data_IF_383220064561
#
_entry.id   IF_383220064561
#
_cell.length_a   1.000
_cell.length_b   1.000
_cell.length_c   1.000
_cell.angle_alpha   90.00
_cell.angle_beta   90.00
_cell.angle_gamma   90.00
#
_symmetry.space_group_name_H-M   'P 1'
#
loop_
_entity.id
_entity.type
_entity.pdbx_description
1 polymer ?
#
# COMPACT_ATOMS: atom_id res chain seq x y z
N UNK A 1 24.55 -15.20 -6.88
CA UNK A 1 24.09 -14.39 -5.28
C UNK A 1 23.19 -14.00 -5.27
N UNK A 2 22.03 -14.39 -4.20
CA UNK A 2 20.39 -13.99 -4.17
C UNK A 2 20.02 -12.47 -4.04
N UNK A 3 19.50 -11.95 -5.39
CA UNK A 3 19.08 -10.51 -5.33
C UNK A 3 17.56 -10.33 -5.00
N UNK A 4 17.28 -9.45 -4.35
CA UNK A 4 15.75 -8.90 -3.83
C UNK A 4 15.50 -7.45 -5.00
N UNK A 5 16.18 -7.40 -5.73
CA UNK A 5 16.08 -6.17 -6.91
C UNK A 5 15.07 -6.33 -7.30
N UNK A 6 13.86 -5.11 -7.63
CA UNK A 6 13.01 -5.15 -8.01
C UNK A 6 12.47 -3.80 -9.28
N UNK A 7 11.54 -3.95 -9.71
CA UNK A 7 11.29 -2.30 -10.50
C UNK A 7 9.34 -2.11 -9.91
N UNK A 8 9.54 -1.13 -10.21
CA UNK A 8 8.31 -0.08 -10.36
C UNK A 8 8.05 0.65 -11.03
N UNK A 9 7.10 0.81 -11.91
CA UNK A 9 6.73 2.05 -12.80
C UNK A 9 8.11 2.48 -13.67
N UNK A 10 8.88 1.66 -13.54
CA UNK A 10 10.18 1.92 -14.44
C UNK A 10 11.87 2.15 -13.48
N UNK A 11 11.02 2.42 -12.17
CA UNK A 11 12.20 2.64 -11.41
C UNK A 11 12.94 1.82 -10.58
N UNK A 12 13.98 1.56 -10.15
CA UNK A 12 15.15 0.03 -9.93
C UNK A 12 14.74 0.59 -7.97
N UNK A 13 14.70 -0.33 -7.74
CA UNK A 13 14.72 -0.75 -5.94
C UNK A 13 15.95 -1.99 -5.38
N UNK A 14 16.65 -1.48 -5.01
CA UNK A 14 17.65 -2.56 -4.60
C UNK A 14 16.79 -4.04 -3.36
N UNK A 15 16.18 -3.78 -2.89
CA UNK A 15 14.89 -4.21 -1.80
C UNK A 15 13.56 -4.48 -2.57
N UNK A 16 13.03 -5.15 -2.45
CA UNK A 16 11.85 -5.55 -2.51
C UNK A 16 10.15 -4.73 -1.45
N UNK A 17 10.86 -5.06 -0.45
CA UNK A 17 10.38 -4.26 0.83
C UNK A 17 10.33 -3.19 0.99
N UNK A 18 8.89 -2.48 1.43
CA UNK A 18 8.96 -0.72 2.00
C UNK A 18 7.74 -0.81 3.21
N UNK A 19 7.83 0.26 3.69
CA UNK A 19 6.64 0.59 4.81
C UNK A 19 4.94 0.43 3.92
N UNK A 20 3.96 0.05 4.62
CA UNK A 20 2.89 0.62 4.16
C UNK A 20 2.55 2.15 4.45
N UNK A 21 1.23 2.80 4.07
CA UNK A 21 1.27 3.86 3.98
C UNK A 21 0.49 4.16 4.91
N UNK A 22 0.45 3.79 6.37
CA UNK A 22 -0.29 4.03 7.06
C UNK A 22 0.93 3.65 8.46
N UNK A 23 2.12 3.32 8.76
CA UNK A 23 2.55 2.96 9.49
C UNK A 23 4.06 3.65 9.21
N UNK A 24 4.69 4.17 10.04
CA UNK A 24 6.05 5.05 10.34
C UNK A 24 6.26 5.56 9.28
N UNK A 25 5.26 6.80 8.83
CA UNK A 25 4.82 7.53 7.80
C UNK A 25 4.64 8.64 8.19
N UNK A 26 3.96 8.83 9.21
CA UNK A 26 3.54 10.32 10.13
C UNK A 26 4.65 11.65 9.75
N UNK A 27 5.50 11.41 10.14
CA UNK A 27 6.49 12.42 10.26
C UNK A 27 7.15 11.92 9.66
N UNK A 28 8.67 13.55 9.41
CA UNK A 28 9.95 13.36 8.74
C UNK A 28 10.87 12.09 9.36
N UNK A 29 10.88 12.20 10.86
CA UNK A 29 12.02 11.48 11.45
C UNK A 29 11.19 9.80 11.01
N UNK A 30 10.17 9.52 11.46
CA UNK A 30 9.30 7.94 11.01
C UNK A 30 10.22 7.81 9.71
N UNK A 31 9.63 8.55 8.73
CA UNK A 31 10.62 8.09 7.33
C UNK A 31 11.79 7.93 7.09
N UNK A 32 12.52 8.84 8.11
CA UNK A 32 14.23 8.96 7.73
C UNK A 32 14.41 7.23 8.93
N UNK A 33 13.64 7.28 9.48
CA UNK A 33 14.02 5.29 9.89
C UNK A 33 13.93 4.45 9.08
N UNK A 34 13.02 4.34 8.24
CA UNK A 34 12.71 3.67 7.20
C UNK A 34 13.74 3.75 6.29
N UNK A 35 13.62 5.21 5.86
CA UNK A 35 14.56 5.54 4.82
C UNK A 35 16.18 4.72 4.68
N UNK A 36 16.31 5.05 6.05
CA UNK A 36 18.13 4.33 6.94
C UNK A 36 17.80 2.62 7.34
N UNK A 37 16.72 2.09 6.86
CA UNK A 37 16.64 0.98 6.98
C UNK A 37 17.08 0.27 5.62
N UNK A 38 17.27 -1.25 6.07
CA UNK A 38 17.25 -2.28 4.74
C UNK A 38 16.23 -2.17 4.19
N UNK A 39 15.26 -1.20 4.05
CA UNK A 39 13.93 -1.20 2.74
C UNK A 39 14.45 -0.38 1.71
N UNK A 40 14.26 -0.83 0.90
CA UNK A 40 14.07 -0.95 -0.45
C UNK A 40 13.74 0.73 -1.11
N UNK A 41 12.62 1.34 -0.43
CA UNK A 41 12.39 2.90 -0.48
C UNK A 41 11.08 2.84 1.10
N UNK A 42 10.71 3.99 0.73
CA UNK A 42 9.20 3.94 1.79
C UNK A 42 8.30 4.63 0.73
N UNK A 43 6.92 4.74 1.69
CA UNK A 43 5.77 5.38 0.64
C UNK A 43 5.74 6.36 2.64
N UNK A 44 5.47 7.49 1.88
CA UNK A 44 4.43 8.76 2.81
C UNK A 44 2.95 8.29 3.57
N UNK A 45 3.05 9.12 4.51
CA UNK A 45 1.18 8.86 4.85
C UNK A 45 0.70 9.32 3.81
N UNK A 46 -0.14 8.52 3.57
CA UNK A 46 -1.81 9.06 3.05
C UNK A 46 -2.17 10.47 3.13
N UNK A 47 -1.83 11.62 2.36
CA UNK A 47 -1.80 12.99 2.84
C UNK A 47 -3.33 13.12 2.38
N UNK A 48 -3.84 14.24 2.66
CA UNK A 48 -4.86 15.14 2.62
C UNK A 48 -4.62 16.64 1.91
N UNK A 49 -5.59 17.50 1.70
CA UNK A 49 -5.00 19.27 1.55
C UNK A 49 -4.66 19.68 2.43
N UNK A 50 -5.11 19.57 3.91
CA UNK A 50 -5.19 20.06 4.79
C UNK A 50 -4.83 18.82 5.69
N UNK A 51 -3.96 19.61 7.16
CA UNK A 51 -3.57 18.50 8.44
C UNK A 51 -4.41 18.02 9.15
N UNK A 52 -4.66 16.59 9.45
CA UNK A 52 -6.15 15.89 9.56
C UNK A 52 -5.35 15.49 11.44
N UNK A 53 -5.86 15.31 12.27
CA UNK A 53 -5.64 14.84 13.75
C UNK A 53 -6.19 13.43 13.70
N UNK A 54 -7.32 13.04 13.00
CA UNK A 54 -7.59 11.75 12.88
C UNK A 54 -8.54 11.80 13.69
N UNK A 55 -9.20 10.39 14.20
CA UNK A 55 -10.25 9.92 14.89
C UNK A 55 -10.00 10.14 16.85
N UNK A 56 -10.69 10.21 17.57
CA UNK A 56 -10.46 10.50 19.24
C UNK A 56 -10.05 9.01 19.31
N UNK A 57 -8.77 8.67 20.32
CA UNK A 57 -8.39 7.85 21.20
C UNK A 57 -9.73 6.87 21.83
N UNK A 58 -8.87 5.68 22.21
CA UNK A 58 -8.67 4.70 21.32
C UNK A 58 -8.56 4.44 20.04
N UNK A 59 -7.89 4.66 19.09
CA UNK A 59 -8.63 4.48 17.69
C UNK A 59 -7.22 3.32 16.93
N UNK A 60 -6.48 2.65 17.61
CA UNK A 60 -5.74 1.76 17.44
C UNK A 60 -5.78 0.54 18.54
N UNK A 61 -5.53 -0.46 18.33
CA UNK A 61 -5.19 -1.73 19.39
C UNK A 61 -4.63 -3.16 18.96
N UNK A 62 -3.33 -3.63 19.36
CA UNK A 62 -2.94 -4.38 18.72
C UNK A 62 -3.65 -5.44 19.32
N UNK A 63 -3.86 -6.92 18.64
CA UNK A 63 -4.88 -8.03 19.18
C UNK A 63 -3.88 -9.41 18.43
N UNK A 64 -4.27 -10.42 18.90
CA UNK A 64 -3.53 -11.49 18.41
C UNK A 64 -3.77 -11.84 17.13
N UNK A 65 -2.62 -11.73 16.44
CA UNK A 65 -2.33 -12.27 14.75
C UNK A 65 -2.80 -11.22 14.28
N UNK A 66 -2.37 -10.14 15.01
CA UNK A 66 -3.00 -8.55 14.09
C UNK A 66 -2.60 -7.33 14.69
N UNK A 67 -4.18 -6.62 14.18
CA UNK A 67 -4.68 -5.18 15.18
C UNK A 67 -5.77 -4.89 14.17
N UNK A 68 -6.31 -3.89 14.84
CA UNK A 68 -7.83 -3.64 14.48
C UNK A 68 -7.38 -1.86 14.75
N UNK A 69 -8.03 -1.04 13.42
CA UNK A 69 -7.68 0.48 13.66
C UNK A 69 -9.11 0.82 12.88
N UNK A 70 -9.13 2.61 13.73
CA UNK A 70 -10.02 3.30 13.03
C UNK A 70 -9.50 4.68 12.98
N UNK A 71 -7.80 4.55 12.25
CA UNK A 71 -7.44 5.65 12.35
C UNK A 71 -7.93 7.19 12.37
N UNK A 72 -8.41 7.81 11.03
CA UNK A 72 -9.23 8.47 10.51
C UNK A 72 -8.87 9.72 9.51
N UNK A 73 -7.15 9.06 8.96
CA UNK A 73 -6.53 9.44 8.16
C UNK A 73 -5.45 10.89 8.77
N UNK A 74 -5.19 10.97 10.15
CA UNK A 74 -4.42 11.37 10.59
C UNK A 74 -3.05 11.82 10.01
N UNK A 75 -2.81 12.96 9.57
CA UNK A 75 -1.36 13.43 8.36
C UNK A 75 -1.11 14.77 8.39
N UNK A 76 -0.07 14.90 7.71
CA UNK A 76 0.37 16.52 7.80
C UNK A 76 0.18 17.76 6.70
N UNK A 77 -0.34 16.95 6.17
CA UNK A 77 -0.94 17.67 4.48
C UNK A 77 0.35 17.42 3.24
N UNK A 78 -0.49 17.43 2.18
CA UNK A 78 0.34 16.99 0.96
C UNK A 78 1.57 18.05 0.92
N UNK A 79 1.41 19.17 1.66
CA UNK A 79 2.82 20.15 1.35
C UNK A 79 3.76 19.81 2.46
N UNK A 80 3.15 19.20 3.12
CA UNK A 80 4.25 18.79 4.21
C UNK A 80 5.34 17.55 3.77
N UNK A 81 4.76 17.04 3.30
CA UNK A 81 5.28 15.51 2.29
C UNK A 81 6.10 15.97 1.28
N UNK A 82 5.75 16.60 0.14
CA UNK A 82 5.86 17.43 -1.05
C UNK A 82 7.36 18.13 -0.43
N UNK A 83 7.16 18.47 0.32
CA UNK A 83 8.89 19.86 0.52
C UNK A 83 9.64 18.62 1.50
N UNK A 84 9.46 17.41 2.00
CA UNK A 84 10.21 16.52 2.46
C UNK A 84 11.06 15.75 1.08
N UNK A 85 10.13 15.07 0.55
CA UNK A 85 10.35 14.37 -0.92
C UNK A 85 10.99 15.20 -1.91
N UNK A 86 11.09 16.35 -2.24
CA UNK A 86 11.73 17.59 -3.07
C UNK A 86 12.88 17.48 -2.27
N UNK A 87 13.42 17.72 -1.04
CA UNK A 87 14.42 17.75 -0.25
C UNK A 87 15.81 16.35 -0.59
N UNK A 88 14.84 15.42 -0.37
CA UNK A 88 15.20 14.13 -0.83
C UNK A 88 15.64 14.18 -1.92
N UNK A 89 14.98 14.17 -3.59
CA UNK A 89 15.28 13.89 -4.40
C UNK A 89 16.16 15.03 -5.26
N UNK A 90 16.33 16.16 -4.26
CA UNK A 90 17.81 17.01 -4.85
C UNK A 90 18.85 16.54 -4.24
N UNK A 91 19.02 15.79 -2.75
CA UNK A 91 19.77 15.03 -2.33
C UNK A 91 20.40 13.85 -2.88
N UNK A 92 19.69 13.05 -3.19
CA UNK A 92 19.87 11.72 -3.30
C UNK A 92 18.75 11.58 -4.99
N UNK A 93 19.44 11.93 -5.89
CA UNK A 93 18.99 12.04 -7.00
C UNK A 93 18.19 10.75 -7.74
N UNK A 94 19.35 9.71 -7.34
CA UNK A 94 19.32 7.97 -7.56
C UNK A 94 18.45 7.45 -7.02
N UNK A 95 17.84 8.13 -6.06
CA UNK A 95 16.45 7.30 -5.23
C UNK A 95 15.22 7.86 -5.18
N UNK A 96 14.32 6.71 -5.96
CA UNK A 96 12.97 6.85 -5.99
C UNK A 96 11.75 6.91 -4.88
N UNK A 97 10.96 7.39 -4.47
CA UNK A 97 10.24 7.38 -3.07
C UNK A 97 8.68 7.91 -3.45
N UNK A 98 7.60 7.24 -2.48
CA UNK A 98 6.19 7.23 -2.84
C UNK A 98 5.86 8.26 -2.22
N UNK A 99 4.91 9.00 -3.12
CA UNK A 99 3.66 9.85 -1.89
C UNK A 99 2.32 8.82 -2.43
N UNK A 100 1.99 8.75 -1.27
CA UNK A 100 0.51 8.33 -0.97
C UNK A 100 -0.64 9.89 -1.12
N UNK A 101 -2.04 9.94 -1.50
CA UNK A 101 -3.13 10.49 -0.91
C UNK A 101 -4.03 10.38 -1.31
N UNK A 102 -5.28 11.03 -0.91
CA UNK A 102 -6.34 10.92 -0.89
C UNK A 102 -7.22 12.23 -0.59
N UNK A 103 -8.19 12.33 -1.49
CA UNK A 103 -9.30 13.23 -1.80
C UNK A 103 -10.29 12.60 -0.49
N UNK A 104 -10.81 13.88 0.08
CA UNK A 104 -12.41 13.61 0.35
C UNK A 104 -13.49 13.37 -0.76
N UNK A 105 -12.82 14.44 -1.61
CA UNK A 105 -14.23 14.56 -2.75
C UNK A 105 -13.09 14.03 -4.07
N UNK A 106 -13.80 13.74 -5.13
CA UNK A 106 -12.94 13.85 -6.72
C UNK A 106 -12.17 15.34 -6.61
N UNK A 107 -13.03 16.40 -6.14
CA UNK A 107 -12.49 17.89 -6.86
C UNK A 107 -11.28 17.74 -5.58
N UNK A 108 -11.47 17.34 -4.40
CA UNK A 108 -10.10 17.39 -3.84
C UNK A 108 -8.99 16.45 -4.12
N UNK A 109 -9.27 15.44 -4.56
CA UNK A 109 -8.60 14.54 -5.10
C UNK A 109 -7.62 14.97 -6.27
N UNK A 110 -8.68 15.77 -7.47
CA UNK A 110 -8.05 16.50 -8.69
C UNK A 110 -7.16 17.66 -7.78
N UNK A 111 -7.32 18.42 -7.47
CA UNK A 111 -6.74 19.37 -6.74
C UNK A 111 -5.31 18.72 -5.78
N UNK A 112 -5.54 17.93 -5.55
CA UNK A 112 -4.04 16.87 -4.62
C UNK A 112 -3.09 16.45 -6.41
N UNK A 113 -3.79 15.79 -7.02
CA UNK A 113 -3.17 15.84 -7.98
C UNK A 113 -2.11 16.60 -8.80
N UNK A 114 -3.47 17.80 -9.02
CA UNK A 114 -2.81 19.13 -9.70
C UNK A 114 -1.69 19.70 -9.34
N UNK A 115 -1.72 19.41 -7.91
CA UNK A 115 -0.68 20.18 -7.14
C UNK A 115 0.86 19.40 -7.32
N UNK A 116 0.76 17.92 -6.73
CA UNK A 116 1.35 17.17 -7.76
C UNK A 116 2.39 17.03 -8.76
N UNK A 117 1.25 17.05 -9.70
CA UNK A 117 1.71 17.59 -11.14
C UNK A 117 2.43 18.62 -11.31
N UNK A 118 1.96 20.00 -10.71
CA UNK A 118 2.82 21.00 -11.31
C UNK A 118 3.89 21.17 -10.00
N UNK A 119 4.64 19.97 -8.69
CA UNK A 119 5.33 20.51 -8.13
C UNK A 119 6.69 19.70 -8.79
N UNK A 120 7.60 19.94 -8.64
CA UNK A 120 8.89 18.97 -9.19
C UNK A 120 9.28 17.72 -8.53
N UNK A 121 8.46 17.33 -8.17
CA UNK A 121 8.41 15.54 -7.74
C UNK A 121 8.42 14.94 -8.72
N UNK A 122 9.43 14.09 -8.67
CA UNK A 122 9.88 13.05 -10.05
C UNK A 122 9.25 11.86 -9.56
N UNK A 123 8.79 11.38 -8.51
CA UNK A 123 8.61 9.76 -7.80
C UNK A 123 7.39 9.37 -7.99
N UNK A 124 6.75 8.37 -7.42
CA UNK A 124 6.08 7.34 -7.49
C UNK A 124 4.91 8.23 -6.63
N UNK A 125 3.48 8.35 -7.46
CA UNK A 125 2.51 8.40 -6.60
C UNK A 125 1.18 7.77 -6.56
N UNK A 126 0.95 7.01 -5.04
CA UNK A 126 -0.01 6.09 -4.67
C UNK A 126 -1.62 7.26 -4.43
N UNK A 127 -2.71 6.96 -5.30
CA UNK A 127 -3.90 7.14 -4.95
C UNK A 127 -5.00 6.46 -3.89
N UNK A 128 -5.08 6.32 -2.85
CA UNK A 128 -5.76 5.59 -2.19
C UNK A 128 -7.12 5.97 -2.32
N UNK A 129 -7.75 4.81 -2.92
CA UNK A 129 -9.07 4.44 -3.03
C UNK A 129 -10.08 3.16 -1.99
N UNK A 130 -9.09 3.28 -1.38
CA UNK A 130 -9.74 2.07 -0.25
C UNK A 130 -9.96 2.90 1.62
N UNK A 131 -10.17 4.43 1.17
CA UNK A 131 -10.28 5.30 2.38
C UNK A 131 -11.64 4.57 2.70
N UNK A 132 -12.23 4.52 3.74
CA UNK A 132 -13.66 3.96 4.41
C UNK A 132 -14.57 5.73 4.95
N UNK A 133 -13.47 7.02 4.63
CA UNK A 133 -13.82 7.91 5.45
C UNK A 133 -14.66 8.78 5.67
N UNK A 134 -15.38 8.34 4.43
CA UNK A 134 -16.72 9.21 4.05
C UNK A 134 -18.09 8.75 4.46
N UNK A 135 -18.47 9.67 6.01
CA UNK A 135 -19.94 8.92 6.39
C UNK A 135 -20.89 8.85 5.41
N UNK A 136 -21.45 7.27 5.46
CA UNK A 136 -22.97 7.26 4.71
C UNK A 136 -22.01 6.76 2.80
N UNK A 137 -20.92 6.86 2.42
CA UNK A 137 -20.55 6.40 1.17
C UNK A 137 -20.01 5.14 1.72
N UNK A 138 -19.55 4.19 0.52
CA UNK A 138 -18.78 3.45 0.16
C UNK A 138 -17.58 3.53 -0.18
N UNK A 139 -16.72 2.54 0.26
CA UNK A 139 -15.09 3.14 -0.06
C UNK A 139 -15.38 3.46 -1.70
N UNK A 140 -14.48 4.05 -2.00
CA UNK A 140 -14.01 4.46 -3.36
C UNK A 140 -14.45 3.23 -4.24
N UNK A 141 -13.11 2.34 -4.31
CA UNK A 141 -12.72 1.54 -4.91
C UNK A 141 -13.65 0.50 -5.68
N UNK A 142 -15.06 0.35 -4.64
CA UNK A 142 -15.95 -0.19 -4.61
C UNK A 142 -17.29 -0.15 -5.23
N UNK A 143 -17.34 1.95 -5.48
CA UNK A 143 -17.94 2.57 -6.16
C UNK A 143 -17.27 2.54 -7.72
N UNK A 144 -17.39 1.38 -8.99
CA UNK A 144 -16.51 1.67 -10.01
C UNK A 144 -16.92 2.69 -11.14
N UNK A 145 -18.42 3.09 -11.26
CA UNK A 145 -18.18 4.83 -11.66
C UNK A 145 -18.12 5.81 -11.14
N UNK A 146 -17.44 6.35 -10.10
CA UNK A 146 -16.63 7.05 -9.25
C UNK A 146 -15.54 6.66 -9.38
N UNK A 147 -15.03 5.54 -9.40
CA UNK A 147 -13.64 5.42 -9.46
C UNK A 147 -13.35 5.43 -10.82
N UNK A 148 -14.04 5.02 -12.25
CA UNK A 148 -13.86 5.64 -13.56
C UNK A 148 -13.71 7.34 -13.59
N UNK A 149 -14.64 7.87 -13.35
CA UNK A 149 -14.73 9.45 -13.15
C UNK A 149 -13.34 9.84 -12.55
N UNK A 150 -13.12 9.06 -11.74
CA UNK A 150 -11.55 9.96 -11.04
C UNK A 150 -10.47 9.97 -11.74
N UNK A 151 -10.09 8.48 -12.23
CA UNK A 151 -9.51 7.79 -13.57
C UNK A 151 -9.43 8.89 -14.33
N UNK A 152 -10.59 8.80 -15.18
CA UNK A 152 -10.80 9.67 -16.51
C UNK A 152 -10.15 11.34 -16.53
N UNK A 153 -10.62 11.81 -15.29
CA UNK A 153 -10.12 13.42 -15.02
C UNK A 153 -8.50 13.15 -14.75
N UNK A 154 -8.30 12.09 -14.09
CA UNK A 154 -6.61 12.38 -13.71
C UNK A 154 -6.12 12.14 -14.59
N UNK A 155 -6.29 11.18 -15.40
CA UNK A 155 -4.90 11.25 -16.87
C UNK A 155 -5.50 12.18 -17.94
N UNK A 156 -6.51 13.35 -17.88
CA UNK A 156 -6.25 14.17 -18.16
C UNK A 156 -5.23 15.39 -18.32
N UNK A 157 -4.50 15.10 -17.42
CA UNK A 157 -3.83 16.15 -17.07
C UNK A 157 -2.03 15.30 -16.09
N UNK A 158 -2.59 14.36 -15.59
CA UNK A 158 -1.33 14.21 -14.53
C UNK A 158 -0.76 12.71 -15.43
N UNK A 159 0.34 12.89 -15.90
CA UNK A 159 1.82 12.54 -16.95
C UNK A 159 2.69 11.20 -15.82
N UNK A 160 3.04 11.70 -14.42
CA UNK A 160 3.72 11.57 -13.69
C UNK A 160 3.27 9.83 -13.22
N UNK A 161 4.24 9.08 -12.88
CA UNK A 161 3.62 7.84 -12.33
C UNK A 161 2.75 7.46 -11.31
N UNK A 162 1.94 7.50 -11.97
CA UNK A 162 0.50 6.76 -11.09
C UNK A 162 0.17 5.40 -10.74
N UNK A 163 -0.28 5.13 -9.24
CA UNK A 163 -0.47 3.80 -9.14
C UNK A 163 -1.83 3.76 -8.11
N UNK A 164 -2.61 2.90 -7.55
CA UNK A 164 -3.55 2.82 -7.04
C UNK A 164 -3.34 1.61 -5.61
N UNK A 165 -4.18 2.49 -4.58
CA UNK A 165 -4.06 1.60 -3.52
C UNK A 165 -6.33 1.23 -3.04
N UNK A 166 -5.84 -0.52 -3.50
CA UNK A 166 -7.35 -1.01 -2.95
C UNK A 166 -7.58 -1.49 -1.55
N UNK A 167 -8.83 -1.48 -1.24
CA UNK A 167 -9.30 -2.51 0.04
C UNK A 167 -9.61 -3.87 -0.76
N UNK A 168 -9.39 -4.87 0.00
CA UNK A 168 -9.67 -6.09 -0.27
C UNK A 168 -11.29 -6.14 -1.05
N UNK A 169 -10.97 -7.22 -2.57
CA UNK A 169 -12.18 -7.44 -2.92
C UNK A 169 -12.27 -8.91 -2.55
N UNK A 170 -13.86 -9.20 -2.64
CA UNK A 170 -13.92 -10.91 -1.83
C UNK A 170 -14.62 -11.83 -3.25
N UNK A 171 -15.25 -11.61 -4.13
CA UNK A 171 -16.06 -11.86 -5.20
C UNK A 171 -15.34 -11.87 -6.89
N UNK A 172 -15.48 -13.02 -7.15
CA UNK A 172 -14.74 -12.92 -8.98
C UNK A 172 -15.16 -12.09 -9.56
N UNK A 173 -16.43 -11.45 -9.45
CA UNK A 173 -17.23 -10.80 -10.14
C UNK A 173 -16.73 -9.36 -10.30
N UNK A 174 -16.14 -8.89 -8.74
CA UNK A 174 -15.68 -7.51 -8.57
C UNK A 174 -14.28 -7.47 -9.10
N UNK A 175 -13.86 -8.93 -8.84
CA UNK A 175 -11.98 -8.97 -10.02
C UNK A 175 -12.48 -8.34 -11.02
N UNK A 176 -12.92 -8.88 -11.76
CA UNK A 176 -12.92 -9.15 -13.03
C UNK A 176 -14.22 -7.41 -13.71
N UNK A 177 -14.28 -6.69 -12.77
CA UNK A 177 -15.06 -5.49 -13.45
C UNK A 177 -13.88 -4.50 -12.63
N UNK A 178 -13.43 -4.33 -11.77
CA UNK A 178 -12.28 -4.03 -11.01
C UNK A 178 -11.16 -3.71 -12.28
N UNK A 179 -10.67 -4.75 -12.54
CA UNK A 179 -9.46 -4.86 -13.89
C UNK A 179 -9.93 -4.66 -14.93
N UNK A 180 -11.19 -4.57 -15.56
CA UNK A 180 -11.76 -3.83 -16.51
C UNK A 180 -11.65 -2.67 -16.70
N UNK A 181 -11.65 -1.52 -15.81
CA UNK A 181 -11.47 -0.34 -15.41
C UNK A 181 -10.33 0.12 -15.21
N UNK A 182 -9.45 -0.56 -14.39
CA UNK A 182 -8.17 -0.40 -14.56
C UNK A 182 -6.77 -0.80 -15.69
N UNK A 183 -7.69 -1.39 -16.36
CA UNK A 183 -6.79 -1.94 -17.72
C UNK A 183 -7.04 -0.80 -18.63
N UNK A 184 -7.92 0.26 -18.81
CA UNK A 184 -8.12 0.97 -19.34
C UNK A 184 -7.58 2.51 -19.13
N UNK A 185 -6.27 2.47 -18.27
CA UNK A 185 -5.99 3.94 -17.60
C UNK A 185 -4.14 3.44 -17.62
N UNK A 186 -3.19 4.57 -18.07
CA UNK A 186 -1.75 3.68 -18.06
C UNK A 186 -1.22 3.86 -16.24
N UNK A 187 -2.13 3.59 -15.92
CA UNK A 187 -1.74 3.31 -14.17
C UNK A 187 -0.34 1.76 -14.47
N UNK A 188 0.45 2.66 -13.19
CA UNK A 188 1.68 1.77 -12.81
C UNK A 188 1.56 0.28 -12.19
N UNK A 189 0.97 0.91 -11.30
CA UNK A 189 0.83 -0.43 -10.61
C UNK A 189 -0.38 -0.27 -9.89
N UNK A 190 -0.98 -1.32 -9.04
CA UNK A 190 -2.18 -1.58 -8.15
C UNK A 190 -1.92 -2.16 -6.79
N UNK A 191 -1.84 -1.52 -5.62
CA UNK A 191 -1.65 -1.90 -4.54
C UNK A 191 -2.80 -3.02 -3.48
N UNK A 192 -2.40 -4.43 -3.20
CA UNK A 192 -3.91 -4.88 -2.56
C UNK A 192 -2.98 -5.22 -1.36
N UNK A 193 -3.23 -5.08 -0.37
CA UNK A 193 -4.56 -4.83 0.23
C UNK A 193 -4.67 -3.43 1.02
N UNK A 194 -5.35 -2.79 1.51
CA UNK A 194 -5.28 -1.84 3.03
C UNK A 194 -6.02 -2.93 3.78
N UNK A 195 -6.33 -2.94 5.04
CA UNK A 195 -7.29 -3.42 6.03
C UNK A 195 -9.16 -3.98 5.92
N UNK A 196 -9.08 -5.27 5.91
CA UNK A 196 -10.52 -5.32 6.12
C UNK A 196 -11.34 -4.57 7.03
N UNK A 197 -12.09 -3.68 6.16
CA UNK A 197 -13.16 -2.78 6.89
C UNK A 197 -13.92 -3.49 7.88
N UNK A 198 -14.80 -2.97 8.57
CA UNK A 198 -15.87 -3.07 9.20
C UNK A 198 -15.54 -4.54 10.14
N UNK A 199 -14.19 -4.45 10.80
CA UNK A 199 -14.24 -5.27 11.86
C UNK A 199 -14.22 -5.00 12.96
N UNK A 200 -14.79 -6.23 14.18
CA UNK A 200 -14.81 -5.86 15.50
C UNK A 200 -14.13 -6.44 16.52
N UNK A 201 -13.31 -6.00 17.51
CA UNK A 201 -12.63 -6.80 18.15
C UNK A 201 -13.36 -6.51 19.90
N UNK A 202 -13.58 -7.59 20.45
CA UNK A 202 -13.80 -7.57 22.09
C UNK A 202 -13.23 -8.02 23.30
N UNK A 203 -13.36 -7.38 24.19
CA UNK A 203 -12.27 -7.74 25.95
C UNK A 203 -12.91 -7.50 26.47
N UNK A 204 -13.74 -8.61 27.11
CA UNK A 204 -14.82 -8.34 28.85
C UNK A 204 -15.40 -7.67 28.74
N UNK A 205 -16.63 -8.33 27.47
CA UNK A 205 -17.86 -7.76 26.60
C UNK A 205 -17.78 -6.04 26.36
N UNK A 206 -16.58 -5.60 25.67
CA UNK A 206 -16.77 -4.08 25.26
C UNK A 206 -15.66 -4.35 24.17
N UNK A 207 -15.99 -3.20 23.60
CA UNK A 207 -14.99 -3.09 22.09
C UNK A 207 -13.45 -2.25 22.44
N UNK A 208 -12.29 -3.04 21.76
CA UNK A 208 -11.18 -2.35 22.24
C UNK A 208 -10.41 -0.67 21.29
N UNK A 209 -11.96 -0.43 20.49
CA UNK A 209 -11.62 0.52 19.42
C UNK A 209 -12.36 1.66 20.14
N UNK A 210 -12.59 3.22 20.10
CA UNK A 210 -13.75 4.02 20.06
C UNK A 210 -14.06 4.33 18.96
N UNK A 211 -13.63 4.68 17.86
CA UNK A 211 -14.12 5.18 16.97
C UNK A 211 -15.38 4.44 16.34
N UNK A 212 -16.67 5.02 15.74
CA UNK A 212 -17.34 4.12 15.08
C UNK A 212 -18.42 2.85 16.02
N UNK A 213 -18.22 3.05 16.93
CA UNK A 213 -18.66 1.97 18.04
C UNK A 213 -18.11 0.88 17.59
N UNK A 214 -16.69 0.57 17.91
CA UNK A 214 -15.92 0.04 17.57
C UNK A 214 -15.06 -1.14 16.83
N UNK A 215 -15.98 -0.12 15.03
CA UNK A 215 -15.71 -0.77 14.42
C UNK A 215 -14.60 -0.18 13.29
N UNK A 216 -13.70 -1.07 13.09
CA UNK A 216 -12.49 -0.72 12.71
C UNK A 216 -11.91 -1.51 11.40
N UNK A 217 -10.66 -1.37 10.50
CA UNK A 217 -9.70 -1.77 9.59
C UNK A 217 -8.81 -2.77 10.38
N UNK A 218 -8.86 -4.24 10.49
CA UNK A 218 -8.43 -5.43 10.60
C UNK A 218 -7.57 -5.32 10.04
N UNK A 219 -6.17 -5.42 10.62
CA UNK A 219 -4.73 -6.09 9.69
C UNK A 219 -3.96 -6.66 10.60
N UNK A 220 -2.80 -7.30 10.18
CA UNK A 220 -1.79 -8.44 10.56
C UNK A 220 -2.04 -9.60 9.60
N UNK A 221 -1.64 -10.66 10.18
CA UNK A 221 -1.83 -11.74 10.28
C UNK A 221 -3.07 -12.48 9.61
N UNK A 222 -4.31 -12.28 10.36
CA UNK A 222 -5.40 -12.13 9.92
C UNK A 222 -6.13 -11.75 8.16
N UNK A 223 -5.18 -11.17 7.63
CA UNK A 223 -5.57 -10.41 6.49
C UNK A 223 -4.74 -11.27 5.35
N UNK A 224 -3.91 -12.34 5.79
CA UNK A 224 -2.78 -12.48 4.57
C UNK A 224 -3.09 -13.48 4.02
N UNK A 225 -4.28 -14.50 4.05
CA UNK A 225 -5.54 -15.14 2.70
C UNK A 225 -5.85 -14.62 1.97
N UNK A 226 -6.54 -12.85 2.32
CA UNK A 226 -7.38 -12.68 1.69
C UNK A 226 -6.34 -11.81 0.66
N UNK A 227 -5.27 -11.04 1.56
CA UNK A 227 -4.78 -10.17 0.29
C UNK A 227 -4.10 -11.23 -0.44
N UNK A 228 -3.32 -12.60 -0.28
CA UNK A 228 -2.80 -13.20 -1.28
C UNK A 228 -3.59 -13.94 -2.53
N UNK A 229 -4.91 -14.01 -2.15
CA UNK A 229 -6.15 -13.85 -3.10
C UNK A 229 -6.10 -12.67 -3.93
N UNK A 230 -5.93 -11.48 -3.31
CA UNK A 230 -6.43 -10.39 -3.87
C UNK A 230 -5.19 -9.91 -5.35
N UNK A 231 -3.80 -10.15 -4.82
CA UNK A 231 -2.93 -9.73 -5.29
C UNK A 231 -2.72 -10.87 -6.27
N UNK A 232 -2.80 -11.92 -6.21
CA UNK A 232 -3.11 -12.94 -7.30
C UNK A 232 -4.17 -13.02 -8.44
N UNK A 233 -5.17 -12.85 -7.60
CA UNK A 233 -6.21 -12.57 -8.89
C UNK A 233 -6.71 -11.05 -9.86
N UNK A 234 -5.58 -10.18 -9.03
CA UNK A 234 -5.09 -8.62 -10.04
C UNK A 234 -4.27 -9.12 -10.60
N UNK A 235 -3.03 -10.15 -10.30
CA UNK A 235 -1.94 -10.36 -11.19
C UNK A 235 -2.38 -10.91 -12.61
N UNK A 236 -3.61 -11.53 -12.32
CA UNK A 236 -3.88 -12.86 -13.58
C UNK A 236 -4.64 -11.80 -14.40
N UNK A 237 -5.32 -10.49 -14.17
CA UNK A 237 -6.75 -9.86 -14.73
C UNK A 237 -6.06 -8.63 -15.34
N UNK A 238 -4.48 -7.91 -14.68
CA UNK A 238 -4.20 -6.67 -15.39
C UNK A 238 -3.23 -6.93 -16.49
N UNK A 239 -3.36 -5.57 -17.03
CA UNK A 239 -2.37 -5.54 -18.05
C UNK A 239 -0.95 -5.72 -17.42
N UNK A 240 -0.01 -6.71 -18.31
CA UNK A 240 1.45 -6.57 -17.77
C UNK A 240 2.62 -5.71 -17.34
N UNK A 241 1.63 -4.49 -18.25
CA UNK A 241 2.23 -2.87 -17.88
C UNK A 241 2.00 -2.57 -16.44
N UNK A 242 1.00 -3.27 -15.80
CA UNK A 242 0.55 -2.34 -14.66
C UNK A 242 1.21 -4.02 -13.60
N UNK A 243 1.82 -3.33 -12.76
CA UNK A 243 2.31 -4.20 -11.65
C UNK A 243 1.20 -4.35 -10.63
N UNK A 244 1.74 -5.17 -9.61
CA UNK A 244 1.04 -5.46 -8.49
C UNK A 244 2.17 -5.64 -7.07
N UNK A 245 1.47 -4.22 -6.12
CA UNK A 245 2.24 -4.28 -4.92
C UNK A 245 1.31 -5.12 -3.58
N UNK A 246 2.30 -6.37 -3.09
CA UNK A 246 1.52 -6.90 -2.21
C UNK A 246 1.43 -6.12 -0.47
N UNK A 247 0.27 -6.41 0.08
CA UNK A 247 -0.09 -5.90 1.37
C UNK A 247 -0.66 -6.59 2.27
N UNK A 248 -0.28 -6.88 3.21
CA UNK A 248 -1.45 -7.61 3.73
C UNK A 248 -0.71 -8.61 5.07
N UNK A 249 -0.84 -8.69 5.94
CA UNK A 249 0.19 -10.23 6.88
C UNK A 249 1.41 -10.73 6.85
N UNK A 250 2.34 -9.96 6.22
CA UNK A 250 3.74 -9.82 6.34
C UNK A 250 4.39 -9.87 7.26
N UNK A 251 5.11 -10.66 8.12
CA UNK A 251 5.63 -10.92 9.25
C UNK A 251 6.95 -11.49 9.36
N UNK A 252 6.81 -12.34 8.15
CA UNK A 252 8.12 -13.23 7.68
C UNK A 252 8.40 -13.33 6.02
N UNK A 253 10.16 -13.37 6.19
CA UNK A 253 10.32 -13.97 4.67
C UNK A 253 9.08 -14.95 3.48
N UNK A 254 9.06 -15.55 4.21
CA UNK A 254 7.84 -16.72 4.07
C UNK A 254 6.23 -16.02 3.60
N UNK A 255 6.02 -15.00 3.97
CA UNK A 255 5.30 -13.67 3.76
C UNK A 255 5.55 -13.10 2.47
N UNK A 256 6.63 -12.65 2.18
CA UNK A 256 6.96 -12.13 1.67
C UNK A 256 7.34 -13.01 0.38
N UNK A 257 7.90 -14.13 0.39
CA UNK A 257 7.73 -15.21 -1.00
C UNK A 257 6.37 -15.32 -1.70
N UNK A 258 5.40 -15.67 -0.19
CA UNK A 258 3.93 -15.91 -0.92
C UNK A 258 3.52 -14.67 -1.90
N UNK A 259 3.77 -13.66 -1.28
CA UNK A 259 2.76 -12.25 -1.75
C UNK A 259 3.48 -12.35 -3.50
N UNK A 260 4.94 -12.58 -3.13
CA UNK A 260 6.19 -12.40 -4.86
C UNK A 260 5.23 -13.45 -5.48
N UNK A 261 5.24 -14.96 -4.85
CA UNK A 261 4.73 -15.98 -5.94
C UNK A 261 2.94 -15.72 -6.07
N UNK A 262 2.53 -14.98 -5.54
CA UNK A 262 1.24 -14.60 -6.44
C UNK A 262 1.10 -13.68 -7.23
N UNK A 263 2.75 -12.52 -7.51
CA UNK A 263 2.18 -12.11 -8.39
C UNK A 263 2.80 -10.55 -8.06
N UNK A 264 2.91 -10.19 -6.80
CA UNK A 264 3.56 -8.85 -6.58
C UNK A 264 4.92 -8.97 -7.17
N UNK A 265 5.26 -7.47 -7.40
CA UNK A 265 6.68 -6.80 -7.80
C UNK A 265 7.05 -6.41 -6.66
N UNK A 266 6.76 -5.82 -5.38
CA UNK A 266 6.81 -5.27 -4.07
C UNK A 266 6.25 -5.61 -3.08
N UNK A 267 6.83 -5.05 -2.08
CA UNK A 267 5.69 -6.07 -0.94
C UNK A 267 5.97 -5.08 0.43
N UNK A 268 4.80 -4.59 0.23
CA UNK A 268 4.99 -3.40 1.99
C UNK A 268 4.59 -4.24 3.30
N UNK A 269 4.86 -3.65 4.19
CA UNK A 269 4.64 -4.09 5.84
C UNK A 269 3.99 -2.99 6.75
N UNK A 270 3.25 -3.57 7.62
CA UNK A 270 2.45 -2.17 8.01
C UNK A 270 2.12 -3.38 9.58
N UNK A 271 0.92 -3.65 10.01
CA UNK A 271 1.31 -4.27 11.23
C UNK A 271 2.28 -4.34 11.88
N UNK A 272 2.83 -5.77 11.45
CA UNK A 272 3.94 -5.84 11.73
C UNK A 272 5.52 -5.06 12.47
N UNK A 273 5.78 -3.89 11.04
CA UNK A 273 6.78 -2.66 11.40
C UNK A 273 6.07 -1.96 12.34
N UNK A 274 4.49 -1.89 12.55
CA UNK A 274 4.30 -1.33 13.89
C UNK A 274 5.07 -1.55 15.18
N UNK A 275 5.02 -3.68 15.47
CA UNK A 275 4.82 -4.02 16.63
C UNK A 275 6.14 -4.60 16.88
N UNK A 276 7.36 -4.28 15.59
CA UNK A 276 8.10 -4.88 15.78
C UNK A 276 9.68 -3.37 15.07
N UNK A 277 9.24 -2.47 14.84
CA UNK A 277 10.14 -1.47 14.47
C UNK A 277 10.90 -1.87 13.11
N UNK A 278 12.01 -0.66 12.50
CA UNK A 278 12.22 -1.12 11.42
C UNK A 278 13.32 -2.02 11.42
N UNK A 279 13.73 -2.65 12.51
CA UNK A 279 14.35 -4.00 11.77
C UNK A 279 13.82 -5.06 11.35
N UNK A 280 12.87 -4.56 10.69
CA UNK A 280 11.72 -6.07 10.57
C UNK A 280 12.18 -6.24 8.55
N UNK A 281 12.69 -5.31 8.21
CA UNK A 281 13.28 -4.85 6.85
C UNK A 281 14.06 -6.22 6.84
N UNK A 282 15.18 -5.42 7.76
CA UNK A 282 16.68 -6.64 7.11
C UNK A 282 16.21 -8.38 7.36
N UNK A 283 15.47 -8.46 8.84
CA UNK A 283 14.93 -9.89 8.90
C UNK A 283 14.36 -10.58 7.94
N UNK A 284 13.15 -10.13 7.79
CA UNK A 284 12.63 -10.33 6.72
C UNK A 284 13.08 -10.71 4.76
N UNK A 285 14.12 -9.56 4.86
CA UNK A 285 15.43 -10.03 3.70
C UNK A 285 15.99 -10.87 3.81
N UNK A 286 16.73 -11.46 4.81
CA UNK A 286 17.60 -12.35 5.13
C UNK A 286 16.54 -13.65 5.37
N UNK A 287 15.97 -13.50 5.49
CA UNK A 287 14.36 -15.50 5.16
C UNK A 287 14.16 -15.69 4.38
N UNK A 288 13.64 -14.20 3.14
CA UNK A 288 13.65 -14.32 2.02
C UNK A 288 14.27 -14.62 0.76
N UNK A 289 15.76 -14.04 1.17
CA UNK A 289 16.88 -14.93 0.40
C UNK A 289 17.14 -15.66 0.99
N UNK A 290 17.24 -16.36 2.44
CA UNK A 290 17.42 -18.04 2.56
C UNK A 290 16.59 -18.95 1.67
N UNK A 291 14.54 -18.60 1.71
CA UNK A 291 14.01 -19.25 1.40
C UNK A 291 14.57 -19.56 -0.77
N UNK A 292 14.70 -18.12 -0.96
CA UNK A 292 15.04 -18.02 -2.76
C UNK A 292 16.43 -18.91 -2.87
N UNK A 293 17.15 -18.90 -2.08
CA UNK A 293 18.24 -19.87 -2.05
C UNK A 293 18.23 -21.72 -1.95
N UNK A 294 17.83 -21.71 -0.69
CA UNK A 294 16.83 -22.90 -1.15
C UNK A 294 15.99 -23.78 -1.87
N UNK A 295 15.22 -23.22 -2.99
CA UNK A 295 14.47 -23.00 -3.99
C UNK A 295 15.51 -23.34 -4.95
N UNK A 296 16.85 -22.51 -4.85
CA UNK A 296 17.53 -22.44 -6.52
C UNK A 296 16.90 -21.00 -6.97
N UNK A 297 16.01 -20.25 -6.65
CA UNK A 297 16.01 -18.77 -6.57
C UNK A 297 17.22 -18.14 -7.07
N UNK A 298 17.60 -16.80 -8.07
CA UNK A 298 18.46 -16.30 -7.99
C UNK A 298 17.84 -14.87 -8.11
N UNK A 299 16.88 -14.19 -8.37
CA UNK A 299 16.14 -12.88 -8.40
C UNK A 299 13.99 -13.43 -8.34
N UNK A 300 13.68 -12.07 -8.05
CA UNK A 300 12.44 -12.00 -7.80
C UNK A 300 11.72 -13.20 -9.00
N UNK A 301 12.05 -12.65 -10.05
CA UNK A 301 11.60 -12.97 -11.42
C UNK A 301 11.13 -14.55 -11.87
N UNK A 302 12.73 -15.13 -11.20
CA UNK A 302 12.23 -16.36 -10.95
C UNK A 302 10.94 -17.29 -10.49
N UNK A 303 10.34 -16.86 -10.00
CA UNK A 303 8.91 -17.42 -9.12
C UNK A 303 8.07 -16.28 -9.16
N UNK A 304 7.69 -15.01 -9.48
CA UNK A 304 7.25 -14.27 -9.38
C UNK A 304 6.09 -14.58 -10.19
N UNK A 305 4.66 -14.73 -9.66
CA UNK A 305 3.48 -15.12 -10.57
C UNK A 305 3.84 -16.48 -10.71
N UNK A 306 4.42 -17.65 -10.69
CA UNK A 306 4.58 -18.36 -10.94
C UNK A 306 3.87 -19.77 -9.65
N UNK A 307 2.88 -19.19 -9.22
CA UNK A 307 1.79 -20.07 -8.00
C UNK A 307 1.34 -21.33 -9.26
N UNK A 308 2.00 -22.66 -8.13
CA UNK A 308 1.48 -23.95 -8.99
C UNK A 308 -0.36 -24.56 -8.16
N UNK A 309 -0.91 -24.97 -9.03
CA UNK A 309 -2.29 -25.46 -8.94
C UNK A 309 -2.03 -26.88 -8.69
N UNK A 310 -3.20 -27.08 -8.08
CA UNK A 310 -3.61 -28.22 -8.38
C UNK A 310 -4.07 -29.11 -9.39
N UNK A 311 -3.70 -30.45 -10.07
CA UNK A 311 -3.72 -31.16 -11.17
C UNK A 311 -5.17 -31.36 -11.17
#
# INVERSE_FOLDING_TARGET
MVSLKTQIAGFSFDNCLMNAAGVSCMTVEELEEVRQSAAGTFITKTATLTPRQGNPEPRYRDVPLGSINSMGLPNQSIDYYLDYLLTLQESQPERTFFLSLVGMSPDETHTLLKKVQNSGFNGITELNLSCPNVAGKPQIAYDFETTEMILDNAFTYFDKPLGIKLPPYFDIAHFDQAAKVFNRYPLKFVNCVNSIGNGMYIEDESVVIRPKNGFGGIGGQYIKPTALANVHAFYQRLDPSIQVIGTGGVYSGRDAFEHILCGASMVQIGTALHQQGVGIFERVSLELKAIMAQKGYEKLEDFKGKLKYFE
#
